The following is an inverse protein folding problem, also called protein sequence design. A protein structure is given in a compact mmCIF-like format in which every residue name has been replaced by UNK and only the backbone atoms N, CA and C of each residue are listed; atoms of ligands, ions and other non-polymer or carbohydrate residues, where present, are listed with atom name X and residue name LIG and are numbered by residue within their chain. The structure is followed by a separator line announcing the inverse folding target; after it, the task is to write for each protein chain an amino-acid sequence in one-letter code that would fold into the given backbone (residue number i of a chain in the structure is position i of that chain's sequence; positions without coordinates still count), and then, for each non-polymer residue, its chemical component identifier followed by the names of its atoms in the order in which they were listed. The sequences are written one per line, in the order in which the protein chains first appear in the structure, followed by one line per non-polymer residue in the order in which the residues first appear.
data_IF_847136457185
#
_entry.id   IF_847136457185
#
_cell.length_a   1.000
_cell.length_b   1.000
_cell.length_c   1.000
_cell.angle_alpha   90.00
_cell.angle_beta   90.00
_cell.angle_gamma   90.00
#
_symmetry.space_group_name_H-M   'P 1'
#
loop_
_entity.id
_entity.type
_entity.pdbx_description
1 polymer ?
#
# COMPACT_ATOMS: atom_id res chain seq x y z
N UNK A 1 -52.68 2.03 -45.00
CA UNK A 1 -52.98 2.74 -43.64
C UNK A 1 -51.64 3.79 -43.86
N UNK A 2 -52.29 4.59 -44.01
CA UNK A 2 -51.88 6.83 -44.74
C UNK A 2 -51.30 6.76 -43.15
N UNK A 3 -49.98 6.67 -42.58
CA UNK A 3 -48.96 7.44 -41.95
C UNK A 3 -48.00 8.30 -42.11
N UNK A 4 -47.60 8.90 -41.59
CA UNK A 4 -45.84 9.40 -41.34
C UNK A 4 -45.28 8.83 -40.70
N UNK A 5 -44.30 7.83 -40.68
CA UNK A 5 -43.10 7.92 -39.90
C UNK A 5 -42.05 8.65 -39.49
N UNK A 6 -41.76 8.93 -38.18
CA UNK A 6 -41.22 10.02 -37.23
C UNK A 6 -39.96 8.99 -36.91
N UNK A 7 -38.84 9.15 -37.32
CA UNK A 7 -37.81 8.41 -36.89
C UNK A 7 -36.98 9.28 -35.09
N UNK A 8 -37.26 9.28 -34.60
CA UNK A 8 -36.53 9.69 -33.09
C UNK A 8 -35.05 9.25 -32.70
N UNK A 9 -33.84 9.88 -33.02
CA UNK A 9 -32.48 10.01 -32.22
C UNK A 9 -32.37 10.75 -31.10
N UNK A 10 -32.40 9.97 -30.01
CA UNK A 10 -32.36 10.20 -28.80
C UNK A 10 -31.44 9.80 -28.09
N UNK A 11 -30.02 10.14 -27.61
CA UNK A 11 -28.78 9.83 -27.01
C UNK A 11 -28.14 8.58 -27.07
N UNK A 12 -28.26 8.29 -28.74
CA UNK A 12 -28.11 7.06 -29.14
C UNK A 12 -28.87 5.74 -29.39
N UNK A 13 -30.18 5.81 -29.19
CA UNK A 13 -31.17 5.30 -29.30
C UNK A 13 -32.38 5.50 -30.23
N UNK A 14 -32.31 4.85 -31.18
CA UNK A 14 -33.41 5.08 -32.39
C UNK A 14 -34.99 4.62 -32.27
N UNK A 15 -35.98 5.13 -31.80
CA UNK A 15 -37.25 5.14 -31.81
C UNK A 15 -38.07 5.64 -33.15
N UNK A 16 -38.92 4.34 -33.63
CA UNK A 16 -39.66 4.59 -34.47
C UNK A 16 -41.12 5.06 -33.86
N UNK A 17 -41.96 6.01 -34.60
CA UNK A 17 -43.16 6.31 -34.05
C UNK A 17 -44.08 6.39 -35.46
N UNK A 18 -45.24 5.62 -35.28
CA UNK A 18 -46.41 5.90 -36.69
C UNK A 18 -46.85 7.23 -36.30
N UNK A 19 -47.36 8.08 -37.12
CA UNK A 19 -48.37 9.07 -36.70
C UNK A 19 -49.79 8.82 -37.49
N UNK A 20 -50.84 8.66 -37.31
CA UNK A 20 -51.80 8.15 -37.99
C UNK A 20 -52.60 9.76 -38.47
N UNK A 21 -51.95 10.02 -39.95
CA UNK A 21 -52.65 11.05 -40.42
C UNK A 21 -54.35 10.96 -40.84
N UNK A 22 -54.73 10.45 -40.58
CA UNK A 22 -55.95 9.77 -40.80
C UNK A 22 -56.98 11.10 -39.60
N UNK A 23 -56.31 11.28 -38.29
CA UNK A 23 -56.91 12.29 -37.59
C UNK A 23 -56.82 13.46 -37.60
N UNK A 24 -55.98 13.80 -38.92
CA UNK A 24 -55.71 15.23 -39.09
C UNK A 24 -57.13 16.08 -39.87
N UNK A 25 -57.72 15.39 -40.08
CA UNK A 25 -59.24 16.01 -40.93
C UNK A 25 -60.36 15.91 -39.89
N UNK A 26 -59.90 15.88 -38.91
CA UNK A 26 -60.91 15.82 -37.63
C UNK A 26 -60.92 17.49 -37.17
N UNK A 27 -61.70 18.35 -36.53
CA UNK A 27 -61.68 19.44 -35.99
C UNK A 27 -61.01 20.09 -34.47
N UNK A 28 -60.36 20.31 -34.26
CA UNK A 28 -59.73 21.51 -35.16
C UNK A 28 -58.43 21.31 -35.90
N UNK A 29 -59.16 21.28 -37.34
CA UNK A 29 -58.58 21.18 -38.17
C UNK A 29 -56.86 21.35 -38.61
N UNK A 30 -56.14 20.44 -38.77
CA UNK A 30 -54.62 20.77 -39.08
C UNK A 30 -53.71 20.56 -37.96
N UNK A 31 -54.40 20.25 -36.61
CA UNK A 31 -53.25 20.07 -35.90
C UNK A 31 -53.63 19.07 -35.17
N UNK A 32 -52.28 17.81 -35.19
CA UNK A 32 -52.79 16.54 -34.07
C UNK A 32 -51.64 16.48 -32.82
N UNK A 33 -52.31 16.50 -31.92
CA UNK A 33 -51.38 16.48 -30.55
C UNK A 33 -51.11 15.07 -30.05
N UNK A 34 -50.04 14.27 -30.26
CA UNK A 34 -49.39 12.81 -29.27
C UNK A 34 -48.68 13.18 -28.39
N UNK A 35 -48.89 12.15 -27.75
CA UNK A 35 -48.15 12.27 -26.26
C UNK A 35 -47.19 11.06 -26.39
N UNK A 36 -46.20 11.31 -26.73
CA UNK A 36 -44.65 10.72 -26.77
C UNK A 36 -44.04 9.90 -25.81
N UNK A 37 -44.54 8.87 -25.64
CA UNK A 37 -43.99 8.10 -24.22
C UNK A 37 -42.84 7.55 -24.75
N UNK A 38 -41.49 8.25 -24.16
CA UNK A 38 -40.38 7.10 -24.33
C UNK A 38 -40.20 6.17 -22.49
N UNK A 39 -40.04 5.10 -23.08
CA UNK A 39 -39.91 3.85 -22.30
C UNK A 39 -38.46 3.61 -22.00
N UNK A 40 -37.53 4.22 -21.31
CA UNK A 40 -35.97 4.03 -20.88
C UNK A 40 -36.16 3.04 -20.09
N UNK A 41 -35.24 2.28 -19.90
CA UNK A 41 -34.50 1.18 -19.63
C UNK A 41 -32.99 2.24 -18.42
N UNK A 42 -33.85 2.35 -17.21
CA UNK A 42 -32.87 3.38 -16.64
C UNK A 42 -31.22 3.07 -16.21
N UNK A 43 -30.58 3.50 -16.80
CA UNK A 43 -29.23 3.44 -16.19
C UNK A 43 -29.03 2.89 -15.51
N UNK A 44 -27.97 1.77 -15.82
CA UNK A 44 -27.46 0.52 -14.56
C UNK A 44 -26.55 1.68 -13.94
N UNK A 45 -27.32 1.79 -12.07
CA UNK A 45 -26.92 2.25 -11.02
C UNK A 45 -25.39 2.03 -11.07
N UNK A 46 -25.04 3.17 -10.84
CA UNK A 46 -23.50 3.83 -11.02
C UNK A 46 -22.96 3.44 -9.45
N UNK A 47 -22.90 2.39 -8.47
CA UNK A 47 -22.60 1.82 -7.55
C UNK A 47 -21.28 0.80 -7.99
N UNK A 48 -21.14 0.59 -8.68
CA UNK A 48 -19.92 -0.12 -9.69
C UNK A 48 -18.58 0.65 -9.68
N UNK A 49 -18.88 2.03 -9.95
CA UNK A 49 -17.72 3.24 -10.49
C UNK A 49 -16.73 3.71 -9.47
N UNK A 50 -17.54 3.92 -8.29
CA UNK A 50 -16.56 4.76 -7.54
C UNK A 50 -16.08 3.66 -5.98
N UNK A 51 -17.41 3.27 -5.38
CA UNK A 51 -16.88 2.49 -3.95
C UNK A 51 -16.41 1.11 -4.39
N UNK A 52 -16.61 0.53 -5.16
CA UNK A 52 -15.89 -1.02 -6.07
C UNK A 52 -14.39 -0.89 -5.83
N UNK A 53 -13.55 0.36 -6.66
CA UNK A 53 -12.73 0.37 -7.22
C UNK A 53 -11.69 1.31 -6.15
N UNK A 54 -12.29 1.77 -5.11
CA UNK A 54 -11.70 2.31 -4.14
C UNK A 54 -11.38 1.38 -2.98
N UNK A 55 -12.35 0.11 -2.56
CA UNK A 55 -11.98 -1.15 -1.75
C UNK A 55 -11.35 -1.83 -2.60
N UNK A 56 -11.16 -1.80 -4.22
CA UNK A 56 -10.31 -2.99 -4.68
C UNK A 56 -8.85 -2.66 -4.22
N UNK A 57 -8.39 -1.18 -4.54
CA UNK A 57 -6.95 -0.69 -4.30
C UNK A 57 -6.72 -0.85 -2.71
N UNK A 58 -7.57 -0.20 -2.33
CA UNK A 58 -7.14 -0.63 -0.22
C UNK A 58 -7.04 -1.90 -0.33
N UNK A 59 -7.96 -2.34 -0.93
CA UNK A 59 -7.54 -4.18 -0.18
C UNK A 59 -5.64 -4.55 -0.75
N UNK A 60 -5.89 -4.10 -2.40
CA UNK A 60 -4.62 -4.50 -2.96
C UNK A 60 -3.05 -3.71 -1.90
N UNK A 61 -3.39 -2.67 -1.62
CA UNK A 61 -2.59 -1.57 -0.64
C UNK A 61 -2.11 -2.16 0.85
N UNK A 62 -3.55 -2.62 1.40
CA UNK A 62 -3.11 -3.33 2.80
C UNK A 62 -2.88 -4.56 2.60
N UNK A 63 -3.04 -5.47 1.72
CA UNK A 63 -2.57 -6.78 1.25
C UNK A 63 -0.82 -6.34 1.63
N UNK A 64 -0.77 -5.56 0.59
CA UNK A 64 0.90 -5.73 0.29
C UNK A 64 1.81 -5.59 1.97
N UNK A 65 1.08 -4.46 2.55
CA UNK A 65 1.78 -3.81 3.86
C UNK A 65 1.71 -5.10 4.41
N UNK A 66 0.52 -5.89 4.67
CA UNK A 66 0.90 -6.95 5.42
C UNK A 66 1.04 -8.17 5.47
N UNK A 67 1.09 -8.63 4.28
CA UNK A 67 2.32 -9.35 3.85
C UNK A 67 3.96 -8.90 4.45
N UNK A 68 3.91 -7.82 3.95
CA UNK A 68 5.45 -7.28 3.73
C UNK A 68 5.91 -6.84 5.17
N UNK A 69 5.32 -6.67 6.44
CA UNK A 69 5.23 -7.10 7.41
C UNK A 69 5.27 -8.05 8.04
N UNK A 70 4.47 -9.18 7.68
CA UNK A 70 4.32 -10.52 7.73
C UNK A 70 5.78 -11.11 8.39
N UNK A 71 6.33 -10.88 6.71
CA UNK A 71 7.48 -11.65 6.41
C UNK A 71 8.34 -10.63 7.14
N UNK A 72 8.33 -9.57 7.21
CA UNK A 72 9.41 -8.93 8.80
C UNK A 72 9.45 -10.43 9.89
N UNK A 73 8.15 -9.84 10.43
CA UNK A 73 7.84 -10.42 11.57
C UNK A 73 8.35 -11.96 11.63
N UNK A 74 8.05 -12.85 10.59
CA UNK A 74 8.59 -13.80 10.62
C UNK A 74 10.06 -14.61 10.80
N UNK A 75 10.83 -13.26 10.72
CA UNK A 75 12.52 -13.36 11.01
C UNK A 75 12.51 -12.98 12.30
N UNK A 76 14.09 -13.32 12.73
CA UNK A 76 14.16 -13.52 14.27
C UNK A 76 14.63 -11.95 14.50
N UNK A 77 15.22 -11.43 12.94
CA UNK A 77 15.64 -10.08 13.59
C UNK A 77 14.41 -9.03 13.31
N UNK A 78 13.82 -9.35 12.41
CA UNK A 78 12.57 -8.27 12.26
C UNK A 78 11.64 -8.70 13.56
N UNK A 79 11.53 -9.75 14.24
CA UNK A 79 10.52 -9.69 15.10
C UNK A 79 11.71 -9.00 16.10
N UNK A 80 13.07 -8.79 16.82
CA UNK A 80 13.58 -8.08 17.13
C UNK A 80 12.95 -6.93 17.42
N UNK A 81 13.43 -6.22 16.26
CA UNK A 81 13.37 -4.87 15.74
C UNK A 81 12.18 -4.30 16.24
N UNK A 82 10.84 -5.18 15.95
CA UNK A 82 9.36 -4.09 16.33
C UNK A 82 9.42 -4.20 17.50
N UNK A 83 10.11 -5.12 18.76
CA UNK A 83 10.06 -5.01 20.24
C UNK A 83 10.84 -3.74 20.33
N UNK A 84 11.71 -3.33 19.99
CA UNK A 84 12.81 -2.51 20.01
C UNK A 84 14.08 -3.08 20.54
N UNK A 85 14.22 -4.36 20.36
CA UNK A 85 15.51 -5.02 20.85
C UNK A 85 16.29 -4.56 19.51
N UNK A 86 17.32 -3.82 20.10
CA UNK A 86 19.08 -3.49 19.51
C UNK A 86 19.61 -4.37 19.71
N UNK A 87 20.48 -5.73 19.20
CA UNK A 87 21.00 -6.72 19.42
C UNK A 87 22.30 -6.35 20.24
N UNK A 88 22.83 -6.70 20.99
CA UNK A 88 23.76 -6.14 21.64
C UNK A 88 24.97 -6.29 20.97
N UNK A 89 25.99 -5.32 20.61
CA UNK A 89 27.23 -5.82 19.89
C UNK A 89 27.61 -6.16 20.42
N UNK A 90 28.37 -7.07 19.85
CA UNK A 90 29.89 -8.33 19.95
C UNK A 90 30.92 -7.60 19.45
N UNK A 91 31.58 -7.74 20.65
CA UNK A 91 33.47 -7.64 20.46
C UNK A 91 34.43 -8.95 20.28
N UNK A 92 35.56 -9.22 20.15
CA UNK A 92 36.29 -10.36 20.64
C UNK A 92 37.26 -9.57 21.28
N UNK A 93 37.38 -10.08 22.43
CA UNK A 93 38.37 -9.78 23.78
C UNK A 93 39.93 -9.86 23.18
N UNK A 94 40.67 -9.43 23.04
CA UNK A 94 41.97 -8.75 22.93
C UNK A 94 42.87 -10.32 23.48
N UNK A 95 42.70 -10.65 24.22
CA UNK A 95 43.68 -11.68 25.36
C UNK A 95 43.03 -12.81 25.54
N UNK A 96 41.76 -13.28 24.90
CA UNK A 96 41.38 -14.39 24.87
C UNK A 96 40.26 -15.05 23.75
N UNK A 97 40.45 -14.18 22.70
CA UNK A 97 39.46 -14.23 21.68
C UNK A 97 38.08 -14.72 21.74
N UNK A 98 37.51 -14.22 22.82
CA UNK A 98 36.08 -15.13 23.24
C UNK A 98 35.06 -13.76 23.01
N UNK A 99 34.13 -14.51 22.38
CA UNK A 99 33.11 -12.97 21.82
C UNK A 99 32.70 -12.70 23.11
N UNK A 100 32.12 -11.86 23.26
CA UNK A 100 31.36 -10.87 24.30
C UNK A 100 30.88 -9.63 23.66
N UNK A 101 29.64 -9.35 24.75
CA UNK A 101 28.59 -7.77 24.37
C UNK A 101 29.45 -6.75 24.98
N UNK A 102 29.43 -6.02 23.93
CA UNK A 102 30.45 -4.29 24.35
C UNK A 102 30.02 -3.75 25.65
N UNK A 103 29.37 -4.53 26.45
CA UNK A 103 28.92 -3.50 27.81
C UNK A 103 29.65 -4.06 28.88
N UNK A 104 30.31 -5.79 28.48
CA UNK A 104 30.53 -6.63 29.34
C UNK A 104 31.95 -6.50 29.29
N UNK A 105 33.02 -6.13 27.88
CA UNK A 105 34.12 -6.45 27.61
C UNK A 105 34.84 -5.40 28.81
N UNK A 106 34.67 -4.26 29.32
CA UNK A 106 35.40 -3.97 30.28
C UNK A 106 35.57 -4.73 31.77
N UNK A 107 34.70 -5.51 31.93
CA UNK A 107 34.25 -6.10 33.30
C UNK A 107 34.98 -7.31 32.68
N UNK A 108 34.93 -8.03 31.73
CA UNK A 108 35.55 -9.11 31.21
C UNK A 108 36.73 -9.02 31.45
N UNK A 109 37.70 -8.01 31.05
CA UNK A 109 39.61 -7.46 30.92
C UNK A 109 39.87 -7.38 32.50
N UNK A 110 39.06 -6.70 33.43
CA UNK A 110 39.39 -6.89 34.78
C UNK A 110 39.14 -8.06 35.36
N UNK A 111 38.22 -8.87 35.32
CA UNK A 111 37.91 -10.17 36.13
C UNK A 111 38.90 -11.21 35.51
N UNK A 112 38.90 -11.23 34.50
CA UNK A 112 39.44 -12.60 34.12
C UNK A 112 40.51 -12.71 33.29
N UNK A 113 40.97 -10.91 33.08
CA UNK A 113 42.40 -10.51 32.81
C UNK A 113 43.26 -10.06 33.74
N UNK A 114 42.73 -9.51 34.93
CA UNK A 114 43.32 -8.83 35.97
C UNK A 114 43.61 -7.72 35.71
N UNK A 115 43.31 -6.65 34.19
CA UNK A 115 43.99 -5.72 33.99
C UNK A 115 42.96 -4.50 34.72
N UNK A 116 43.97 -3.60 35.46
CA UNK A 116 43.46 -2.58 35.89
C UNK A 116 42.59 -1.68 34.98
N UNK A 117 41.32 -1.30 36.20
CA UNK A 117 40.00 -0.43 35.68
C UNK A 117 40.05 0.63 34.41
N UNK A 118 41.59 1.48 34.30
CA UNK A 118 42.46 2.18 33.30
C UNK A 118 42.62 1.96 32.61
N UNK A 119 43.64 0.63 32.17
CA UNK A 119 44.11 -0.53 31.37
C UNK A 119 42.60 -0.78 30.60
N UNK A 120 41.87 -1.55 31.18
CA UNK A 120 41.07 -1.95 30.36
C UNK A 120 40.12 -1.20 29.91
N UNK A 121 39.92 -0.08 30.00
CA UNK A 121 39.11 1.09 29.37
C UNK A 121 39.92 1.41 28.27
N UNK A 122 40.84 1.57 28.04
CA UNK A 122 42.00 2.00 27.10
C UNK A 122 41.84 0.66 25.86
N UNK A 123 42.04 -0.73 26.32
CA UNK A 123 41.72 -1.98 25.51
C UNK A 123 40.58 -1.93 24.79
N UNK A 124 39.51 -1.86 25.96
CA UNK A 124 38.18 -1.90 25.10
C UNK A 124 37.98 -0.78 24.29
N UNK A 125 38.66 0.48 24.66
CA UNK A 125 38.29 1.32 23.78
C UNK A 125 38.91 1.06 21.90
N UNK A 126 40.19 0.61 21.87
CA UNK A 126 40.46 0.21 21.00
C UNK A 126 39.69 -1.11 20.20
N UNK A 127 39.33 -2.16 20.94
CA UNK A 127 38.68 -3.50 20.85
C UNK A 127 37.45 -2.55 19.74
N UNK A 128 36.71 -1.13 20.78
CA UNK A 128 35.53 -0.85 19.88
C UNK A 128 35.70 0.05 18.54
N UNK A 129 37.06 0.50 18.27
CA UNK A 129 37.40 0.94 17.78
C UNK A 129 37.21 -0.06 15.71
N UNK A 130 37.70 -0.48 15.81
CA UNK A 130 37.10 -1.89 14.97
C UNK A 130 35.35 -1.89 14.73
N UNK A 131 34.89 -1.89 15.46
CA UNK A 131 33.35 -2.29 15.23
C UNK A 131 32.40 -0.43 14.86
N UNK A 132 33.45 0.42 14.60
CA UNK A 132 32.71 1.89 14.20
C UNK A 132 33.23 1.77 12.63
N UNK A 133 34.40 1.19 12.09
CA UNK A 133 34.95 1.28 11.04
C UNK A 133 33.94 0.46 10.09
N UNK A 134 33.36 -0.77 10.34
CA UNK A 134 32.41 -1.65 9.58
C UNK A 134 31.12 -1.15 9.66
N UNK A 135 30.56 -0.29 10.73
CA UNK A 135 29.31 0.36 10.32
C UNK A 135 29.21 1.88 9.59
N UNK A 136 30.79 2.15 9.04
CA UNK A 136 30.70 3.47 8.09
C UNK A 136 30.41 2.74 6.83
N UNK A 137 30.69 1.76 6.21
CA UNK A 137 30.63 0.92 5.37
C UNK A 137 29.31 0.20 4.80
N UNK A 138 28.47 -0.51 6.26
CA UNK A 138 27.20 -1.04 6.21
C UNK A 138 26.03 -0.45 6.12
N UNK A 139 26.09 1.24 6.61
CA UNK A 139 25.43 2.36 6.92
C UNK A 139 24.87 2.87 5.00
N UNK A 140 25.67 2.51 4.27
CA UNK A 140 25.26 3.06 2.94
C UNK A 140 24.39 2.00 2.11
N UNK A 141 24.81 1.02 2.30
CA UNK A 141 23.76 0.06 1.75
C UNK A 141 22.27 -0.04 1.54
N UNK A 142 21.56 0.71 2.93
CA UNK A 142 20.24 0.75 2.82
C UNK A 142 19.35 1.77 3.09
N UNK A 143 20.14 3.04 1.41
CA UNK A 143 19.42 4.00 1.09
C UNK A 143 18.97 3.87 -0.23
N UNK A 144 18.28 2.67 -1.02
CA UNK A 144 17.47 2.19 -1.93
C UNK A 144 15.68 1.81 -1.59
#
# INVERSE_FOLDING_TARGET
YDGAELLLSLMGENTSHIVDTAKMDEPPVGTVIQDISIDRAAPPSPVFSGIGCGIMIFSLAAGMIIARTARRLSTSRGRAEFVGYRAPRMVACPDCDYRIEQHLLIRHLIVDHEHDALEASEVAAEAFRSTWSEQASDGAGGRI
#
